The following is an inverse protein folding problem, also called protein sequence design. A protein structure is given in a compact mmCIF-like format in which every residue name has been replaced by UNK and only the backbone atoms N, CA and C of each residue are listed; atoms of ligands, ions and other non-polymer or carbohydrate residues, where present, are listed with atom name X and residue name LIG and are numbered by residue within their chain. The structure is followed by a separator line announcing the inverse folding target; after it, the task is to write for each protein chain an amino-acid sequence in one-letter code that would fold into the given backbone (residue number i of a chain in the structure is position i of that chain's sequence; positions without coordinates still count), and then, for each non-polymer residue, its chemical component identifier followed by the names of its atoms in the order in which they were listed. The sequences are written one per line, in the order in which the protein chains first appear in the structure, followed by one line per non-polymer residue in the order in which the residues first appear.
data_IF_515908382770
#
_entry.id   IF_515908382770
#
_cell.length_a   1.000
_cell.length_b   1.000
_cell.length_c   1.000
_cell.angle_alpha   90.00
_cell.angle_beta   90.00
_cell.angle_gamma   90.00
#
_symmetry.space_group_name_H-M   'P 1'
#
loop_
_entity.id
_entity.type
_entity.pdbx_description
1 polymer ?
#
# COMPACT_ATOMS: atom_id res chain seq x y z
N UNK A 1 -25.29 -51.03 -8.90
CA UNK A 1 -25.07 -49.73 -9.18
C UNK A 1 -24.88 -48.83 -8.57
N UNK A 2 -23.79 -48.63 -7.88
CA UNK A 2 -22.87 -47.38 -7.36
C UNK A 2 -22.74 -46.38 -7.89
N UNK A 3 -23.72 -45.36 -7.47
CA UNK A 3 -22.98 -43.95 -7.70
C UNK A 3 -21.79 -43.23 -6.66
N UNK A 4 -21.07 -43.25 -7.30
CA UNK A 4 -20.22 -42.83 -6.34
C UNK A 4 -20.02 -41.36 -6.43
N UNK A 5 -20.65 -40.74 -5.64
CA UNK A 5 -20.41 -39.35 -5.00
C UNK A 5 -19.08 -38.92 -4.54
N UNK A 6 -18.48 -37.73 -5.46
CA UNK A 6 -17.79 -37.32 -5.65
C UNK A 6 -17.62 -35.78 -4.61
N UNK A 7 -16.79 -35.73 -3.44
CA UNK A 7 -17.27 -34.85 -2.39
C UNK A 7 -15.85 -33.51 -3.27
N UNK A 8 -16.77 -32.97 -3.94
CA UNK A 8 -16.48 -31.83 -4.08
C UNK A 8 -15.65 -30.80 -3.04
N UNK A 9 -14.22 -30.91 -2.37
CA UNK A 9 -14.31 -30.06 -1.36
C UNK A 9 -13.99 -28.77 -1.42
N UNK A 10 -14.93 -27.64 -1.49
CA UNK A 10 -14.53 -26.69 -1.45
C UNK A 10 -13.26 -26.02 -0.96
N UNK A 11 -12.91 -25.54 -1.78
CA UNK A 11 -11.51 -24.53 -1.29
C UNK A 11 -11.66 -23.68 -0.16
N UNK A 12 -11.20 -24.00 0.91
CA UNK A 12 -10.70 -22.95 2.04
C UNK A 12 -9.83 -22.33 2.08
N UNK A 13 -10.92 -20.97 1.68
CA UNK A 13 -10.32 -19.88 1.41
C UNK A 13 -9.00 -19.43 2.42
N UNK A 14 -7.77 -19.53 1.66
CA UNK A 14 -6.41 -19.03 2.42
C UNK A 14 -6.82 -18.20 3.48
N UNK A 15 -6.22 -18.00 4.40
CA UNK A 15 -6.98 -16.61 5.47
C UNK A 15 -5.09 -15.73 5.46
N UNK A 16 -5.92 -14.53 5.67
CA UNK A 16 -4.60 -14.07 5.77
C UNK A 16 -3.64 -14.18 7.16
N UNK A 17 -2.65 -13.31 7.31
CA UNK A 17 -1.98 -13.50 8.00
C UNK A 17 -1.95 -11.80 8.80
N UNK A 18 -2.67 -11.80 10.18
CA UNK A 18 -2.25 -10.59 10.84
C UNK A 18 -1.37 -10.02 11.48
N UNK A 19 -1.03 -8.77 11.52
CA UNK A 19 0.39 -7.90 11.59
C UNK A 19 -0.50 -7.21 12.94
N UNK A 20 0.42 -6.74 13.54
CA UNK A 20 0.00 -5.29 14.21
C UNK A 20 1.42 -4.75 14.87
N UNK A 21 1.06 -3.52 14.57
CA UNK A 21 2.45 -2.43 14.55
C UNK A 21 2.08 -1.02 15.51
N UNK A 22 2.64 -0.80 16.38
CA UNK A 22 2.63 0.61 16.74
C UNK A 22 3.69 1.38 15.48
N UNK A 23 3.56 2.45 15.31
CA UNK A 23 4.28 3.39 14.38
C UNK A 23 4.01 4.39 14.97
N UNK A 24 5.50 4.97 15.36
CA UNK A 24 5.66 6.19 15.84
C UNK A 24 6.29 6.95 14.94
N UNK A 25 5.64 8.05 14.16
CA UNK A 25 6.12 9.40 13.07
C UNK A 25 6.87 10.53 13.52
N UNK A 26 8.05 10.51 13.34
CA UNK A 26 8.47 12.00 13.62
C UNK A 26 8.77 12.61 12.15
N UNK A 27 7.86 13.09 11.26
CA UNK A 27 7.78 13.96 10.09
C UNK A 27 8.49 15.39 10.38
N UNK A 28 9.75 15.29 9.49
CA UNK A 28 10.22 16.57 10.01
C UNK A 28 10.07 17.81 9.13
N UNK A 29 9.62 17.14 7.66
CA UNK A 29 9.93 18.15 6.82
C UNK A 29 8.41 18.49 6.45
N UNK A 30 7.18 17.92 6.88
CA UNK A 30 6.07 18.29 7.56
C UNK A 30 5.27 18.63 9.03
N UNK A 31 6.39 18.93 9.57
CA UNK A 31 5.96 19.08 10.75
C UNK A 31 4.97 18.15 11.48
N UNK A 32 4.97 17.01 11.49
CA UNK A 32 3.92 16.00 11.29
C UNK A 32 4.35 14.96 12.52
N UNK A 33 3.92 14.55 13.73
CA UNK A 33 4.39 13.83 14.70
C UNK A 33 2.94 13.18 15.75
N UNK A 34 3.14 11.95 15.15
CA UNK A 34 2.02 11.38 15.61
C UNK A 34 2.22 9.83 15.81
N UNK A 35 1.34 8.58 16.54
CA UNK A 35 1.74 7.58 17.14
C UNK A 35 0.36 6.98 16.14
N UNK A 36 0.80 5.60 15.24
CA UNK A 36 -0.60 5.16 15.01
C UNK A 36 -0.42 3.58 15.57
N UNK A 37 -1.48 2.79 15.50
CA UNK A 37 -1.90 1.71 16.41
C UNK A 37 -2.79 0.94 15.08
N UNK A 38 -1.82 0.32 14.01
CA UNK A 38 -1.88 -0.43 13.05
C UNK A 38 -2.17 -1.69 13.18
N UNK A 39 -3.15 -2.75 12.13
CA UNK A 39 -3.61 -3.66 12.10
C UNK A 39 -3.35 -4.25 9.87
N UNK A 40 -2.23 -4.82 9.78
CA UNK A 40 -1.78 -5.19 8.60
C UNK A 40 -2.80 -6.63 8.38
N UNK A 41 -3.00 -6.49 7.52
CA UNK A 41 -3.61 -7.92 6.97
C UNK A 41 -2.77 -8.33 5.92
N UNK A 42 -1.59 -9.33 6.07
CA UNK A 42 -0.96 -10.06 5.13
C UNK A 42 -1.71 -10.55 4.15
N UNK A 43 -2.11 -10.77 2.64
CA UNK A 43 -2.31 -11.34 1.70
C UNK A 43 -1.72 -13.25 1.68
N UNK A 44 -1.99 -14.33 1.79
CA UNK A 44 -0.93 -15.57 1.34
C UNK A 44 -0.25 -15.60 0.11
N UNK A 45 -0.03 -14.81 -0.42
CA UNK A 45 0.18 -14.61 -1.69
C UNK A 45 1.04 -13.18 -1.55
N UNK A 46 0.76 -12.51 -0.72
CA UNK A 46 1.90 -11.27 -0.01
C UNK A 46 2.93 -12.32 0.33
N UNK A 47 4.38 -11.27 0.36
CA UNK A 47 5.43 -11.30 0.57
C UNK A 47 5.35 -10.10 2.02
N UNK A 48 6.46 -10.72 3.05
CA UNK A 48 6.59 -9.88 4.14
C UNK A 48 7.05 -8.33 3.72
N UNK A 49 8.08 -8.67 2.71
CA UNK A 49 8.76 -7.23 2.20
C UNK A 49 7.74 -6.77 1.88
N UNK A 50 6.70 -6.99 0.82
CA UNK A 50 5.65 -5.80 0.25
C UNK A 50 4.57 -5.53 1.67
N UNK A 51 4.28 -6.61 2.45
CA UNK A 51 3.62 -5.99 3.21
C UNK A 51 4.55 -4.26 4.41
N UNK A 52 5.91 -4.80 4.48
CA UNK A 52 6.03 -3.41 5.11
C UNK A 52 6.43 -2.39 4.37
N UNK A 53 6.52 -2.57 2.92
CA UNK A 53 6.35 -1.27 2.17
C UNK A 53 5.32 -0.30 2.16
N UNK A 54 3.65 -1.34 2.29
CA UNK A 54 2.55 -0.90 2.50
C UNK A 54 2.90 -0.18 3.88
N UNK A 55 3.53 -0.75 4.99
CA UNK A 55 3.84 0.64 6.52
C UNK A 55 4.82 1.48 6.36
N UNK A 56 5.58 1.72 5.27
CA UNK A 56 6.31 2.69 4.79
C UNK A 56 5.84 3.69 4.40
N UNK A 57 4.91 3.77 2.99
CA UNK A 57 3.56 3.90 2.55
C UNK A 57 2.64 4.52 3.53
N UNK A 58 2.64 3.84 4.38
CA UNK A 58 1.58 4.78 5.34
C UNK A 58 2.33 5.83 6.41
N UNK A 59 3.67 5.71 6.82
CA UNK A 59 4.25 6.76 7.21
C UNK A 59 4.89 7.92 6.50
N UNK A 60 5.11 7.74 5.26
CA UNK A 60 5.38 8.77 4.43
C UNK A 60 4.30 9.52 3.81
N UNK A 61 3.08 9.17 4.33
CA UNK A 61 1.89 9.68 4.19
C UNK A 61 0.85 9.93 5.15
N UNK A 62 0.70 9.73 6.22
CA UNK A 62 0.11 9.99 7.45
C UNK A 62 -0.31 11.69 7.85
N UNK A 63 0.71 12.77 6.69
CA UNK A 63 0.85 13.75 7.06
C UNK A 63 -0.47 14.28 6.16
N UNK A 64 -1.01 13.77 5.37
CA UNK A 64 -1.71 13.71 4.34
C UNK A 64 -3.41 14.34 4.54
N UNK A 65 -3.39 13.52 6.17
CA UNK A 65 -4.62 13.94 6.93
C UNK A 65 -4.73 14.85 6.76
N UNK A 66 -3.56 16.08 7.32
CA UNK A 66 -3.58 16.79 7.81
C UNK A 66 -3.52 17.85 7.02
N UNK A 67 -2.42 18.14 6.16
CA UNK A 67 -2.03 18.76 4.36
C UNK A 67 -2.89 18.61 3.47
N UNK A 68 -3.81 18.14 3.56
CA UNK A 68 -4.63 18.04 2.50
C UNK A 68 -6.41 17.55 2.78
N UNK A 69 -6.47 17.75 3.79
CA UNK A 69 -8.22 17.55 4.40
C UNK A 69 -7.92 17.83 5.64
N UNK A 70 -6.71 18.67 6.16
CA UNK A 70 -7.05 19.62 7.71
C UNK A 70 -7.89 18.76 8.53
N UNK A 71 -7.29 17.20 8.65
CA UNK A 71 -7.59 16.40 9.66
C UNK A 71 -9.18 16.12 9.59
N UNK A 72 -9.30 16.01 8.41
CA UNK A 72 -11.03 15.91 8.27
C UNK A 72 -11.28 14.03 7.06
N UNK A 73 -10.05 13.38 6.77
CA UNK A 73 -10.01 12.22 6.55
C UNK A 73 -9.35 11.22 7.34
N UNK A 74 -9.46 9.71 6.93
CA UNK A 74 -8.70 9.13 7.03
C UNK A 74 -7.91 8.04 5.95
N UNK A 75 -6.54 8.25 6.81
CA UNK A 75 -5.41 7.17 5.84
C UNK A 75 -5.52 5.90 6.52
N UNK A 76 -6.10 4.52 5.69
CA UNK A 76 -6.51 3.34 5.86
C UNK A 76 -5.78 2.14 4.63
N UNK A 77 -5.19 1.26 5.31
CA UNK A 77 -5.09 -0.16 4.67
C UNK A 77 -6.05 -0.56 3.59
N UNK A 78 -6.47 -0.69 2.23
CA UNK A 78 -7.56 -0.96 2.03
C UNK A 78 -6.82 -2.78 1.69
N UNK A 79 -7.76 -3.53 0.66
CA UNK A 79 -8.04 -5.07 0.62
C UNK A 79 -6.40 -5.42 0.24
N UNK A 80 -5.60 -4.53 -0.71
CA UNK A 80 -4.38 -4.98 -1.27
C UNK A 80 -4.60 -6.03 -2.45
N UNK A 81 -3.94 -7.06 -2.22
CA UNK A 81 -4.16 -8.29 -2.88
C UNK A 81 -5.53 -8.92 -2.71
N UNK A 82 -6.21 -8.67 -1.75
CA UNK A 82 -7.26 -9.44 -1.63
C UNK A 82 -8.85 -8.84 -2.88
N UNK A 83 -8.14 -7.73 -3.33
CA UNK A 83 -9.14 -7.25 -4.03
C UNK A 83 -8.25 -6.46 -5.12
N UNK A 84 -8.23 -6.66 -6.51
CA UNK A 84 -7.34 -5.88 -7.09
C UNK A 84 -8.13 -4.64 -7.62
N UNK A 85 -9.79 -4.32 -7.19
CA UNK A 85 -10.16 -2.66 -7.66
C UNK A 85 -10.05 -1.97 -6.11
N UNK A 86 -9.32 -2.72 -5.28
CA UNK A 86 -9.15 -1.38 -3.88
C UNK A 86 -7.47 -1.05 -3.90
N UNK A 87 -7.07 0.20 -3.03
CA UNK A 87 -6.09 0.44 -3.47
C UNK A 87 -4.77 -0.57 -2.24
N UNK A 88 -4.02 -0.19 -1.99
CA UNK A 88 -3.25 -1.08 -0.80
C UNK A 88 -3.10 0.04 0.19
N UNK A 89 -3.21 1.69 0.27
CA UNK A 89 -3.84 2.40 0.48
C UNK A 89 -4.54 3.40 0.39
N UNK A 90 -5.71 4.01 1.22
CA UNK A 90 -6.30 5.04 0.75
C UNK A 90 -6.18 6.14 1.92
N UNK A 91 -6.21 7.43 1.08
CA UNK A 91 -7.05 8.64 1.75
C UNK A 91 -8.62 8.88 1.80
N UNK A 92 -9.33 9.17 2.62
CA UNK A 92 -10.53 8.85 2.23
C UNK A 92 -11.05 10.06 3.14
N UNK A 93 -11.48 11.46 2.62
CA UNK A 93 -12.27 12.38 3.72
C UNK A 93 -13.62 11.78 3.66
N UNK A 94 -13.88 12.69 5.11
CA UNK A 94 -15.49 12.05 5.55
C UNK A 94 -16.51 12.39 4.52
N UNK A 95 -16.93 12.85 3.26
CA UNK A 95 -17.52 13.01 2.34
C UNK A 95 -17.58 11.50 1.44
N UNK A 96 -16.60 10.59 1.76
CA UNK A 96 -16.07 9.33 1.07
C UNK A 96 -15.20 9.48 -0.24
N UNK A 97 -14.87 10.43 -0.14
CA UNK A 97 -14.12 10.70 -1.61
C UNK A 97 -12.89 10.41 -1.46
N UNK A 98 -12.11 9.64 -2.61
CA UNK A 98 -10.57 9.37 -2.23
C UNK A 98 -10.39 10.44 -2.87
N UNK A 99 -9.14 10.93 -1.68
CA UNK A 99 -7.95 12.19 -2.27
C UNK A 99 -6.72 11.57 -2.46
N UNK A 100 -6.02 10.41 -2.25
CA UNK A 100 -5.04 9.96 -2.58
C UNK A 100 -4.95 8.01 -2.52
N UNK A 101 -4.70 7.70 -3.75
CA UNK A 101 -4.47 6.26 -4.07
C UNK A 101 -3.12 5.70 -3.91
N UNK A 102 -2.91 4.49 -2.93
CA UNK A 102 -1.62 4.55 -2.78
C UNK A 102 -1.60 3.06 -3.26
N UNK A 103 -0.82 2.57 -4.04
CA UNK A 103 -0.68 1.44 -4.82
C UNK A 103 0.95 0.79 -4.37
N UNK A 104 1.41 -0.55 -4.36
CA UNK A 104 2.70 -1.06 -3.78
C UNK A 104 3.18 -2.48 -4.80
N UNK A 105 3.83 -2.11 -5.05
CA UNK A 105 4.91 -2.67 -6.46
C UNK A 105 4.68 -2.40 -7.69
N UNK A 106 4.18 -3.47 -8.50
CA UNK A 106 4.00 -2.74 -9.86
C UNK A 106 2.80 -3.03 -11.07
N UNK A 107 1.70 -1.84 -10.23
CA UNK A 107 0.59 -2.52 -11.11
C UNK A 107 0.92 -1.90 -12.49
N UNK A 108 -0.19 -3.05 -13.31
CA UNK A 108 -0.77 -3.03 -14.44
C UNK A 108 -1.69 -1.30 -15.18
N UNK A 109 -0.82 -1.14 -16.40
CA UNK A 109 -1.83 -0.16 -17.17
C UNK A 109 -3.02 0.21 -16.60
N UNK A 110 -3.57 -1.07 -16.85
CA UNK A 110 -4.97 -0.68 -16.65
C UNK A 110 -5.77 -0.63 -14.73
N UNK A 111 -5.04 -1.24 -13.84
CA UNK A 111 -5.14 -0.76 -12.79
C UNK A 111 -4.95 0.48 -12.02
N UNK A 112 -3.74 1.74 -12.79
CA UNK A 112 -3.25 2.82 -12.73
C UNK A 112 -4.17 3.81 -13.21
N UNK A 113 -4.61 3.42 -14.81
CA UNK A 113 -5.79 4.71 -15.11
C UNK A 113 -6.95 4.45 -14.26
N UNK A 114 -7.30 3.28 -13.80
CA UNK A 114 -8.73 3.24 -13.14
C UNK A 114 -8.25 3.76 -11.39
N UNK A 115 -7.04 3.44 -10.91
CA UNK A 115 -7.04 4.53 -9.74
C UNK A 115 -7.06 6.27 -9.99
N UNK A 116 -6.77 6.30 -10.99
CA UNK A 116 -6.39 7.71 -11.52
C UNK A 116 -7.98 8.15 -11.90
N UNK A 117 -8.91 7.67 -11.92
CA UNK A 117 -10.49 7.71 -12.04
C UNK A 117 -10.92 8.29 -11.21
N UNK A 118 -10.87 7.70 -9.60
CA UNK A 118 -11.56 7.03 -8.87
C UNK A 118 -10.50 8.00 -7.60
N UNK A 119 -9.51 8.77 -7.63
CA UNK A 119 -8.72 9.49 -6.67
C UNK A 119 -8.53 10.78 -7.35
N UNK A 120 -8.23 11.57 -6.43
CA UNK A 120 -7.67 12.92 -6.84
C UNK A 120 -6.27 12.84 -6.93
N UNK A 121 -5.67 12.21 -6.68
CA UNK A 121 -3.96 11.64 -6.63
C UNK A 121 -3.39 10.30 -6.42
N UNK A 122 -2.65 9.96 -7.27
CA UNK A 122 -2.41 8.37 -7.52
C UNK A 122 -0.97 8.14 -6.70
N UNK A 123 -0.23 7.36 -6.29
CA UNK A 123 1.05 7.08 -5.78
C UNK A 123 1.19 5.43 -5.77
N UNK A 124 2.30 5.65 -6.78
CA UNK A 124 2.87 4.22 -6.90
C UNK A 124 4.22 4.08 -5.99
N UNK A 125 4.47 2.76 -5.24
CA UNK A 125 5.89 2.75 -4.23
C UNK A 125 6.60 1.76 -5.01
N UNK A 126 7.06 1.41 -5.79
CA UNK A 126 7.49 0.53 -6.67
C UNK A 126 9.07 0.17 -5.36
N UNK A 127 9.72 -1.24 -5.82
CA UNK A 127 10.65 -1.40 -4.70
C UNK A 127 11.27 -2.83 -5.20
N UNK A 128 11.03 -3.50 -6.49
CA UNK A 128 11.53 -5.00 -7.40
C UNK A 128 12.34 -4.13 -7.99
N UNK A 129 13.56 -4.61 -8.20
CA UNK A 129 14.79 -4.46 -9.09
C UNK A 129 14.52 -4.69 -10.50
N UNK A 130 13.34 -4.71 -11.08
CA UNK A 130 12.48 -5.12 -12.18
C UNK A 130 12.08 -3.53 -12.32
N UNK A 131 11.73 -2.64 -11.41
CA UNK A 131 10.76 -1.32 -11.80
C UNK A 131 11.53 -0.68 -12.40
N UNK A 132 12.42 -0.26 -12.86
CA UNK A 132 12.67 0.60 -13.86
C UNK A 132 12.51 -0.02 -15.23
N UNK A 133 12.90 -0.86 -15.46
CA UNK A 133 12.25 -1.90 -16.67
C UNK A 133 10.46 -1.97 -17.03
N UNK A 134 9.68 -2.29 -15.45
CA UNK A 134 8.16 -2.25 -15.75
C UNK A 134 8.02 -0.70 -15.99
N UNK A 135 8.75 0.55 -15.56
CA UNK A 135 7.90 1.48 -15.43
C UNK A 135 8.27 2.28 -16.83
N UNK A 136 9.20 1.67 -17.84
CA UNK A 136 9.53 2.32 -19.06
C UNK A 136 8.67 1.66 -20.62
N UNK A 137 7.86 0.44 -19.85
CA UNK A 137 6.99 -0.72 -20.47
C UNK A 137 5.60 0.36 -20.45
N UNK A 138 5.15 1.21 -19.20
CA UNK A 138 3.59 1.48 -18.83
C UNK A 138 3.68 2.73 -19.11
N UNK A 139 5.14 3.87 -18.80
CA UNK A 139 5.08 4.96 -18.60
C UNK A 139 4.69 6.01 -20.04
N UNK A 140 5.03 5.47 -21.16
CA UNK A 140 4.46 5.83 -22.47
C UNK A 140 3.09 5.83 -22.27
N UNK A 141 2.01 5.07 -22.14
CA UNK A 141 0.71 4.95 -22.15
C UNK A 141 -0.22 5.94 -21.06
N UNK A 142 0.35 5.90 -19.74
CA UNK A 142 0.05 6.60 -19.01
C UNK A 142 0.53 8.34 -18.92
N UNK A 143 0.99 8.49 -20.20
CA UNK A 143 1.56 10.06 -20.38
C UNK A 143 0.23 11.32 -20.36
N UNK A 144 -0.66 10.90 -19.94
CA UNK A 144 -1.66 11.46 -19.58
C UNK A 144 -2.43 11.71 -18.42
N UNK A 145 -1.40 11.02 -17.71
CA UNK A 145 -2.32 11.13 -16.48
C UNK A 145 -1.62 11.85 -15.13
N UNK A 146 -2.02 12.66 -15.50
CA UNK A 146 -1.64 14.10 -14.65
C UNK A 146 -1.30 13.82 -13.01
N UNK A 147 -2.11 12.76 -12.46
CA UNK A 147 -2.21 12.75 -11.37
C UNK A 147 -1.42 11.50 -10.01
N UNK A 148 -0.81 10.94 -11.03
CA UNK A 148 0.41 9.84 -10.97
C UNK A 148 1.51 10.18 -10.88
N UNK A 149 2.05 9.75 -9.60
CA UNK A 149 3.40 9.77 -8.47
C UNK A 149 4.07 8.41 -8.52
N UNK A 150 5.35 8.02 -9.10
CA UNK A 150 5.99 7.08 -8.92
C UNK A 150 6.98 7.26 -8.02
N UNK A 151 7.40 6.80 -6.92
CA UNK A 151 8.60 6.78 -6.23
C UNK A 151 9.23 5.41 -6.13
N UNK A 152 10.56 5.05 -6.31
CA UNK A 152 11.07 3.92 -6.53
C UNK A 152 12.06 3.98 -5.22
N UNK A 153 11.52 2.94 -4.39
CA UNK A 153 12.29 1.91 -3.05
C UNK A 153 13.63 1.20 -3.76
N UNK A 154 14.87 1.80 -2.92
CA UNK A 154 15.72 0.76 -3.03
C UNK A 154 15.59 -0.64 -2.94
N UNK A 155 15.65 -1.54 -3.27
CA UNK A 155 15.42 -3.29 -3.17
C UNK A 155 16.51 -3.69 -1.87
N UNK A 156 17.41 -3.05 -2.08
CA UNK A 156 18.44 -3.34 -0.78
C UNK A 156 17.55 -3.09 -0.27
N UNK A 157 17.66 -1.66 0.70
CA UNK A 157 16.50 -1.19 1.58
C UNK A 157 15.04 -1.93 2.23
N UNK A 158 14.13 -2.42 1.15
CA UNK A 158 13.26 -3.20 1.03
C UNK A 158 13.23 -4.26 1.60
N UNK A 159 14.08 -5.00 1.22
CA UNK A 159 14.83 -6.24 1.77
C UNK A 159 15.20 -6.50 3.36
N UNK A 160 16.47 -5.16 3.63
CA UNK A 160 16.31 -4.74 5.28
C UNK A 160 15.02 -4.52 6.41
N UNK A 161 14.63 -3.71 5.74
CA UNK A 161 13.06 -3.76 6.16
C UNK A 161 12.00 -4.93 6.32
N UNK A 162 12.45 -5.64 5.70
CA UNK A 162 12.22 -7.20 5.81
C UNK A 162 12.43 -7.70 6.92
N UNK A 163 13.40 -7.69 7.30
CA UNK A 163 13.96 -8.24 8.62
C UNK A 163 13.34 -7.62 9.97
N UNK A 164 12.79 -6.67 9.56
CA UNK A 164 11.88 -5.75 10.99
C UNK A 164 10.36 -6.50 11.10
N UNK A 165 10.06 -7.64 10.48
CA UNK A 165 8.70 -7.99 9.88
C UNK A 165 8.34 -8.66 11.40
N UNK A 166 7.27 -8.47 11.96
CA UNK A 166 7.04 -9.70 13.47
C UNK A 166 5.84 -9.26 13.45
N UNK A 167 5.19 -10.20 14.05
CA UNK A 167 3.31 -10.58 14.17
C UNK A 167 3.00 -9.29 15.41
N UNK A 168 3.93 -8.62 16.09
CA UNK A 168 4.02 -7.40 16.90
C UNK A 168 4.72 -6.38 16.24
N UNK A 169 5.02 -5.40 16.12
CA UNK A 169 5.75 -4.43 15.81
C UNK A 169 5.86 -3.17 16.68
N UNK A 170 7.12 -2.62 17.13
CA UNK A 170 7.15 -1.56 17.48
C UNK A 170 8.28 -0.71 16.68
N UNK A 171 8.04 0.46 16.44
CA UNK A 171 8.87 0.78 14.97
C UNK A 171 8.75 2.24 15.17
N UNK A 172 9.81 3.02 14.86
CA UNK A 172 10.12 4.32 14.82
C UNK A 172 10.20 4.36 12.81
N UNK A 173 9.39 5.68 12.75
CA UNK A 173 10.08 6.56 11.35
C UNK A 173 10.07 7.55 11.44
N UNK A 174 11.50 8.27 11.09
CA UNK A 174 12.00 9.86 10.97
C UNK A 174 11.89 10.03 9.66
N UNK A 175 11.72 10.88 9.18
CA UNK A 175 10.96 11.64 7.85
C UNK A 175 11.62 12.58 7.87
N UNK A 176 12.90 13.00 6.65
CA UNK A 176 13.81 13.76 6.50
C UNK A 176 14.32 14.26 5.43
N UNK A 177 14.18 15.30 4.52
CA UNK A 177 15.28 15.57 3.28
C UNK A 177 14.38 14.61 2.28
N UNK A 178 13.23 14.44 2.49
CA UNK A 178 13.15 13.31 1.67
C UNK A 178 12.00 13.55 0.21
#
# INVERSE_FOLDING_TARGET
MGQSGLLQGTPMALKSTIYKAVLDISDIDHGHYSQHSLTLACHPSETEERMMVRLVAYGLNAHTVHTVCQGNASLSFGAGLSDPDDPDLRLADYTGRTRLWIEVGQPDERALTRASSRADRVCVYAFSPSADVWWSLIEPKLSRQSKLELWRLPSDDTRRLCTLAARSMSLQATLQEG
#
